data_IF_545227356056
#
_entry.id   IF_545227356056
#
_cell.length_a   1.000
_cell.length_b   1.000
_cell.length_c   1.000
_cell.angle_alpha   90.00
_cell.angle_beta   90.00
_cell.angle_gamma   90.00
#
_symmetry.space_group_name_H-M   'P 1'
#
loop_
_entity.id
_entity.type
_entity.pdbx_description
1 polymer ?
#
# COMPACT_ATOMS: atom_id res chain seq x y z
N UNK A 1 1.77 8.72 -18.70
CA UNK A 1 3.34 8.14 -18.31
C UNK A 1 3.93 8.17 -17.52
N UNK A 2 3.59 7.16 -16.25
CA UNK A 2 3.87 7.04 -15.18
C UNK A 2 4.29 6.02 -14.89
N UNK A 3 6.00 5.71 -14.69
CA UNK A 3 6.34 4.03 -13.90
C UNK A 3 6.96 3.65 -14.95
N UNK A 4 7.36 4.14 -16.49
CA UNK A 4 7.96 3.16 -17.10
C UNK A 4 9.54 3.22 -17.80
N UNK A 5 10.28 3.98 -16.40
CA UNK A 5 11.53 3.51 -16.51
C UNK A 5 12.19 2.81 -15.35
N UNK A 6 13.27 1.68 -15.22
CA UNK A 6 13.87 1.24 -14.42
C UNK A 6 13.93 1.40 -12.94
N UNK A 7 14.36 2.88 -12.65
CA UNK A 7 14.32 3.63 -11.24
C UNK A 7 12.81 4.43 -10.93
N UNK A 8 12.18 4.22 -11.28
CA UNK A 8 10.52 4.94 -11.35
C UNK A 8 9.92 4.08 -9.91
N UNK A 9 10.54 5.29 -8.96
CA UNK A 9 9.28 4.64 -7.66
C UNK A 9 8.21 4.98 -7.45
N UNK A 10 7.08 5.36 -8.09
CA UNK A 10 6.35 6.30 -8.30
C UNK A 10 5.21 4.93 -7.92
N UNK A 11 5.28 3.48 -8.24
CA UNK A 11 4.19 2.76 -7.81
C UNK A 11 4.86 2.65 -5.96
N UNK A 12 5.86 2.65 -6.01
CA UNK A 12 6.55 2.59 -4.37
C UNK A 12 5.45 4.03 -3.38
N UNK A 13 5.96 4.76 -3.97
CA UNK A 13 5.34 6.41 -3.31
C UNK A 13 3.33 5.59 -3.48
N UNK A 14 2.63 4.99 -4.58
CA UNK A 14 1.14 4.69 -4.18
C UNK A 14 1.17 4.19 -2.95
N UNK A 15 1.68 2.95 -3.09
CA UNK A 15 2.05 2.28 -1.95
C UNK A 15 2.05 2.67 -0.79
N UNK A 16 3.04 3.46 -0.87
CA UNK A 16 3.22 4.34 1.01
C UNK A 16 1.92 5.32 1.19
N UNK A 17 1.60 5.85 -0.01
CA UNK A 17 0.36 6.71 0.59
C UNK A 17 -0.81 6.28 0.98
N UNK A 18 -1.43 4.44 0.22
CA UNK A 18 -2.15 3.89 0.74
C UNK A 18 -2.54 3.49 1.97
N UNK A 19 -0.58 3.06 2.91
CA UNK A 19 -0.54 2.59 3.71
C UNK A 19 -1.20 4.15 4.95
N UNK A 20 -0.74 5.47 4.33
CA UNK A 20 -0.83 6.46 5.36
C UNK A 20 -2.63 6.64 5.19
N UNK A 21 -3.21 6.51 4.02
CA UNK A 21 -4.32 6.55 3.92
C UNK A 21 -5.46 5.69 4.72
N UNK A 22 -5.26 4.87 5.14
CA UNK A 22 -5.81 3.61 5.75
C UNK A 22 -6.23 4.84 7.18
N UNK A 23 -5.34 5.14 7.56
CA UNK A 23 -5.39 5.32 9.16
C UNK A 23 -6.48 6.62 9.16
N UNK A 24 -6.67 7.99 8.49
CA UNK A 24 -8.10 8.57 8.45
C UNK A 24 -8.88 8.01 8.15
N UNK A 25 -9.23 6.96 7.33
CA UNK A 25 -10.08 6.42 6.75
C UNK A 25 -10.64 5.14 8.16
N UNK A 26 -9.73 4.66 9.05
CA UNK A 26 -10.35 3.84 10.06
C UNK A 26 -10.75 5.40 11.07
N UNK A 27 -9.98 6.14 11.20
CA UNK A 27 -10.78 6.89 12.15
C UNK A 27 -12.28 7.98 12.05
N UNK A 28 -12.17 7.87 10.56
CA UNK A 28 -13.86 8.39 10.10
C UNK A 28 -14.22 7.20 10.53
N UNK A 29 -14.50 6.12 10.66
CA UNK A 29 -15.21 5.00 10.93
C UNK A 29 -15.36 4.42 12.20
N UNK A 30 -14.57 5.46 13.12
CA UNK A 30 -14.92 5.68 14.02
C UNK A 30 -13.99 4.52 15.36
N UNK A 31 -12.62 3.91 14.15
CA UNK A 31 -12.15 3.06 15.24
C UNK A 31 -10.80 4.10 15.81
N UNK A 32 -10.22 4.17 17.06
CA UNK A 32 -9.64 4.67 17.84
C UNK A 32 -8.03 4.01 17.57
N UNK A 33 -7.15 4.58 16.42
CA UNK A 33 -6.15 4.62 16.13
C UNK A 33 -4.90 5.03 17.85
N UNK A 34 -5.34 5.46 18.34
CA UNK A 34 -4.68 5.83 18.96
C UNK A 34 -3.99 4.59 20.49
N UNK A 35 -5.03 4.08 20.59
CA UNK A 35 -5.16 2.47 20.99
C UNK A 35 -4.15 1.02 20.10
N UNK A 36 -3.82 2.07 18.95
CA UNK A 36 -2.92 0.37 18.36
C UNK A 36 -1.53 0.59 18.78
N UNK A 37 -1.14 -0.67 19.13
CA UNK A 37 0.51 -0.76 19.53
C UNK A 37 0.86 -0.94 18.16
N UNK A 38 2.49 -1.10 18.39
CA UNK A 38 3.30 -0.70 16.98
C UNK A 38 3.28 -2.22 16.47
N UNK A 39 2.93 -3.39 16.91
CA UNK A 39 2.40 -4.15 16.05
C UNK A 39 0.97 -4.26 15.24
N UNK A 40 0.51 -3.52 15.34
CA UNK A 40 -0.86 -3.15 15.18
C UNK A 40 -0.58 -2.22 13.46
N UNK A 41 0.56 -1.47 13.83
CA UNK A 41 1.06 -0.62 12.82
C UNK A 41 1.53 -1.07 11.88
N UNK A 42 2.33 -2.11 12.46
CA UNK A 42 3.62 -2.82 11.38
C UNK A 42 2.72 -3.85 10.83
N UNK A 43 1.29 -4.27 11.21
CA UNK A 43 0.16 -5.28 10.24
C UNK A 43 -0.21 -4.58 8.80
N UNK A 44 -0.87 -2.99 9.67
CA UNK A 44 -1.65 -2.46 8.90
C UNK A 44 -0.72 -2.45 7.47
N UNK A 45 1.23 -2.06 7.31
CA UNK A 45 2.02 -2.00 6.46
C UNK A 45 2.21 -3.12 6.07
N UNK A 46 2.33 -4.26 6.72
CA UNK A 46 2.86 -5.48 5.91
C UNK A 46 1.99 -6.24 4.98
N UNK A 47 0.54 -5.68 5.17
CA UNK A 47 -0.37 -6.56 4.73
C UNK A 47 -0.53 -5.66 3.56
N UNK A 48 -0.40 -4.45 3.95
CA UNK A 48 -1.06 -3.25 2.66
C UNK A 48 0.12 -3.70 1.60
N UNK A 49 1.50 -3.56 2.11
CA UNK A 49 2.80 -4.22 1.36
C UNK A 49 2.42 -5.71 0.61
N UNK A 50 1.86 -6.57 1.20
CA UNK A 50 1.59 -7.86 0.71
C UNK A 50 0.87 -8.02 -0.44
N UNK A 51 -0.18 -7.31 -0.29
CA UNK A 51 -1.51 -7.39 -1.21
C UNK A 51 -0.71 -6.72 -2.69
N UNK A 52 0.12 -5.48 -2.87
CA UNK A 52 0.41 -4.99 -3.46
C UNK A 52 1.00 -5.19 -4.14
N UNK A 53 2.10 -6.17 -3.34
CA UNK A 53 3.57 -6.85 -4.24
C UNK A 53 2.78 -7.77 -4.37
N UNK A 54 1.87 -8.61 -3.95
CA UNK A 54 0.87 -9.99 -5.03
C UNK A 54 0.54 -9.29 -6.36
N UNK A 55 0.06 -8.31 -5.73
CA UNK A 55 -0.90 -7.77 -7.52
C UNK A 55 -0.24 -7.43 -8.58
N UNK A 56 0.74 -6.82 -8.22
CA UNK A 56 1.79 -6.32 -9.34
C UNK A 56 2.86 -7.59 -9.60
N UNK A 57 2.89 -9.00 -8.71
CA UNK A 57 3.62 -9.83 -8.89
C UNK A 57 2.28 -10.19 -10.30
N UNK A 58 1.68 -10.63 -10.03
CA UNK A 58 0.29 -11.24 -11.13
C UNK A 58 0.51 -10.19 -12.80
N UNK A 59 0.22 -9.12 -12.21
CA UNK A 59 -0.05 -8.07 -13.17
C UNK A 59 1.17 -8.24 -14.45
N UNK A 60 2.59 -7.86 -13.64
CA UNK A 60 3.87 -7.95 -14.19
C UNK A 60 4.16 -9.45 -15.57
N UNK A 61 3.70 -10.14 -14.16
CA UNK A 61 4.20 -11.79 -15.06
C UNK A 61 3.24 -12.25 -16.03
N UNK A 62 1.65 -11.71 -16.17
CA UNK A 62 0.97 -11.69 -17.03
C UNK A 62 1.06 -10.60 -17.83
N UNK A 63 1.98 -9.87 -18.24
CA UNK A 63 2.27 -8.95 -18.81
C UNK A 63 1.07 -7.68 -19.32
N UNK A 64 0.57 -7.62 -18.26
CA UNK A 64 -0.60 -6.68 -18.22
C UNK A 64 -0.03 -4.93 -18.61
N UNK A 65 -0.50 -4.28 -19.38
CA UNK A 65 -0.80 -3.16 -20.17
C UNK A 65 -1.69 -2.25 -20.19
N UNK A 66 -1.08 -0.90 -19.39
CA UNK A 66 -2.21 0.53 -19.04
C UNK A 66 -2.35 1.15 -19.25
#
# INVERSE_FOLDING_TARGET
YLGTAATDRLGLGIMGAFVFAQYPVLQVLGIDIEDFSTKDHLYVLFMTFSLWFVTWTILLTNGVTF
#
